data_IF_668649788786
#
_entry.id   IF_668649788786
#
_cell.length_a   1.000
_cell.length_b   1.000
_cell.length_c   1.000
_cell.angle_alpha   90.00
_cell.angle_beta   90.00
_cell.angle_gamma   90.00
#
_symmetry.space_group_name_H-M   'P 1'
#
loop_
_entity.id
_entity.type
_entity.pdbx_description
1 polymer ?
#
# COMPACT_ATOMS: atom_id res chain seq x y z
N UNK A 1 -6.53 12.30 -3.58
CA UNK A 1 -6.24 11.53 -2.80
C UNK A 1 -5.22 11.74 -1.81
N UNK A 2 -5.69 11.97 -0.35
CA UNK A 2 -4.55 11.74 0.94
C UNK A 2 -3.20 10.75 1.11
N UNK A 3 -2.98 11.21 1.49
CA UNK A 3 -1.79 9.60 2.24
C UNK A 3 -2.50 8.80 2.86
N UNK A 4 -3.43 8.96 3.96
CA UNK A 4 -3.67 7.73 4.40
C UNK A 4 -4.49 7.25 3.51
N UNK A 5 -5.27 7.85 2.32
CA UNK A 5 -6.61 7.01 1.62
C UNK A 5 -4.95 6.08 0.58
N UNK A 6 -4.35 6.50 -0.03
CA UNK A 6 -3.04 5.63 -0.65
C UNK A 6 -2.55 4.54 -0.39
N UNK A 7 -2.75 5.08 1.60
CA UNK A 7 -1.99 3.60 2.17
C UNK A 7 -3.04 2.36 2.12
N UNK A 8 -4.16 3.20 2.87
CA UNK A 8 -5.41 2.12 2.60
C UNK A 8 -5.06 1.08 1.69
N UNK A 9 -5.51 1.97 0.41
CA UNK A 9 -5.15 0.95 -0.82
C UNK A 9 -3.69 0.37 -1.34
N UNK A 10 -3.17 0.98 -0.98
CA UNK A 10 -1.34 -0.20 -0.77
C UNK A 10 -1.67 -1.56 0.37
N UNK A 11 -2.51 -1.21 1.51
CA UNK A 11 -2.98 -1.86 2.09
C UNK A 11 -3.39 -2.89 1.71
N UNK A 12 -5.01 -2.71 1.44
CA UNK A 12 -5.65 -3.69 0.37
C UNK A 12 -5.09 -4.66 -0.80
N UNK A 13 -4.94 -3.64 -1.79
CA UNK A 13 -4.41 -4.32 -2.65
C UNK A 13 -3.14 -4.91 -3.01
N UNK A 14 -2.09 -4.23 -2.55
CA UNK A 14 -0.92 -4.85 -2.31
C UNK A 14 -0.52 -5.94 -1.15
N UNK A 15 -0.62 -5.20 -0.34
CA UNK A 15 -0.78 -6.25 0.77
C UNK A 15 -1.64 -7.14 1.13
N UNK A 16 -2.79 -7.49 0.63
CA UNK A 16 -3.85 -8.25 1.03
C UNK A 16 -4.39 -8.15 2.08
N UNK A 17 -4.45 -6.97 3.02
CA UNK A 17 -5.23 -6.85 4.04
C UNK A 17 -6.54 -6.20 4.02
N UNK A 18 -7.04 -6.42 4.98
CA UNK A 18 -8.60 -6.22 4.55
C UNK A 18 -9.45 -5.91 6.11
N UNK A 19 -10.21 -5.18 6.58
CA UNK A 19 -11.16 -4.92 7.58
C UNK A 19 -12.02 -5.98 7.89
N UNK A 20 -12.35 -6.36 8.95
CA UNK A 20 -13.46 -7.24 9.72
C UNK A 20 -14.49 -6.83 9.68
N UNK A 21 -15.49 -6.48 9.57
CA UNK A 21 -16.42 -6.22 9.89
C UNK A 21 -17.45 -7.00 11.32
N UNK A 22 -17.02 -6.43 12.20
CA UNK A 22 -16.71 -6.55 13.86
C UNK A 22 -18.82 -6.92 14.01
N UNK A 23 -19.46 -7.11 13.17
CA UNK A 23 -20.83 -7.87 13.43
C UNK A 23 -21.23 -8.88 13.75
N UNK A 24 -19.79 -9.96 13.68
CA UNK A 24 -19.70 -11.15 13.60
C UNK A 24 -19.04 -11.77 14.98
N UNK A 25 -18.91 -11.31 15.99
CA UNK A 25 -18.44 -11.16 17.14
C UNK A 25 -19.59 -11.23 18.38
N UNK A 26 -20.37 -12.17 17.80
CA UNK A 26 -21.34 -12.68 19.13
C UNK A 26 -20.69 -13.25 20.02
N UNK A 27 -19.92 -12.09 21.19
CA UNK A 27 -19.54 -12.92 22.26
C UNK A 27 -20.73 -13.81 23.18
N UNK A 28 -20.89 -15.20 23.30
CA UNK A 28 -21.73 -15.52 24.31
C UNK A 28 -20.98 -15.53 25.59
N UNK A 29 -22.16 -14.73 26.55
CA UNK A 29 -22.16 -15.21 27.67
C UNK A 29 -20.98 -14.42 29.15
N UNK A 30 -20.92 -13.23 28.74
CA UNK A 30 -21.19 -12.37 29.91
C UNK A 30 -20.83 -10.87 29.93
N UNK A 31 -22.02 -10.76 29.59
CA UNK A 31 -22.52 -9.20 30.59
C UNK A 31 -21.86 -7.69 30.18
N UNK A 32 -20.76 -7.91 29.50
CA UNK A 32 -19.94 -6.63 29.73
C UNK A 32 -19.59 -6.17 28.27
N UNK A 33 -20.71 -5.67 27.39
CA UNK A 33 -20.17 -4.66 26.41
C UNK A 33 -19.24 -3.46 26.56
N UNK A 34 -17.40 -4.09 26.93
CA UNK A 34 -17.08 -2.43 26.87
C UNK A 34 -17.55 -1.81 25.07
N UNK A 35 -17.66 -0.82 25.45
CA UNK A 35 -17.97 0.20 24.86
C UNK A 35 -16.39 0.49 23.90
N UNK A 36 -15.77 -0.28 23.40
CA UNK A 36 -14.66 0.25 22.73
C UNK A 36 -15.31 1.76 21.76
N UNK A 37 -14.02 2.62 21.90
CA UNK A 37 -14.22 3.72 20.91
C UNK A 37 -14.58 3.44 19.79
N UNK A 38 -15.67 3.61 18.98
CA UNK A 38 -15.77 3.56 17.70
C UNK A 38 -14.71 3.55 16.39
N UNK A 39 -14.40 1.78 16.22
CA UNK A 39 -13.97 2.11 15.06
C UNK A 39 -12.67 2.45 14.53
N UNK A 40 -11.44 2.21 15.07
CA UNK A 40 -10.40 2.77 14.60
C UNK A 40 -9.69 1.46 13.96
N UNK A 41 -10.24 1.33 13.11
CA UNK A 41 -9.74 0.63 12.05
C UNK A 41 -8.15 -0.48 12.00
N UNK A 42 -8.47 -1.52 12.89
CA UNK A 42 -7.72 -2.21 12.58
C UNK A 42 -7.53 -3.00 10.80
N UNK A 43 -6.99 -3.57 10.35
CA UNK A 43 -6.21 -3.78 8.90
C UNK A 43 -5.91 -5.25 9.68
N UNK A 44 -6.39 -6.46 8.88
CA UNK A 44 -5.93 -7.93 9.07
C UNK A 44 -5.21 -8.40 7.92
N UNK A 45 -4.47 -9.34 8.31
CA UNK A 45 -3.67 -10.12 7.33
C UNK A 45 -3.86 -11.95 6.98
N UNK A 46 -4.03 -12.56 6.53
CA UNK A 46 -3.88 -14.17 6.81
C UNK A 46 -2.52 -15.07 7.21
N UNK A 47 -2.00 -15.30 8.55
CA UNK A 47 -0.60 -15.61 8.31
C UNK A 47 -1.17 -17.12 8.65
N UNK A 48 -1.08 -18.55 8.54
CA UNK A 48 -1.06 -19.47 8.50
C UNK A 48 -2.39 -19.77 8.84
N UNK A 49 -3.57 -19.07 8.22
CA UNK A 49 -4.56 -19.30 8.12
C UNK A 49 -5.50 -18.28 8.76
N UNK A 50 -4.63 -18.04 10.12
CA UNK A 50 -5.25 -17.10 10.82
C UNK A 50 -5.26 -16.04 10.92
N UNK A 51 -6.05 -14.90 11.55
CA UNK A 51 -6.14 -13.31 11.78
C UNK A 51 -5.29 -13.01 12.31
N UNK A 52 -4.40 -12.35 11.63
CA UNK A 52 -3.55 -11.23 12.64
C UNK A 52 -3.44 -10.14 12.23
N UNK A 53 -3.29 -9.42 13.30
CA UNK A 53 -4.09 -7.82 13.29
C UNK A 53 -2.70 -6.77 13.41
N UNK A 54 -2.97 -5.91 12.20
CA UNK A 54 -1.45 -5.35 11.74
C UNK A 54 -1.65 -4.57 12.58
N UNK A 55 -0.65 -3.56 13.05
CA UNK A 55 -0.58 -2.25 13.83
C UNK A 55 -0.26 -1.07 12.03
N UNK A 56 -1.68 -0.54 12.30
CA UNK A 56 -1.62 0.93 10.93
C UNK A 56 -1.09 1.94 11.54
N UNK A 57 -1.01 2.18 13.07
CA UNK A 57 -0.98 3.39 13.69
C UNK A 57 0.52 4.14 13.43
N UNK A 58 0.99 3.12 12.84
CA UNK A 58 2.88 3.99 12.46
C UNK A 58 2.76 3.20 11.11
N UNK A 59 2.07 2.99 10.33
CA UNK A 59 2.42 2.05 8.69
C UNK A 59 1.79 3.15 8.04
N UNK A 60 2.46 3.93 7.68
CA UNK A 60 2.89 4.94 6.50
C UNK A 60 3.56 4.83 5.18
N UNK A 61 3.25 3.60 4.47
CA UNK A 61 4.43 3.55 2.88
C UNK A 61 4.66 4.41 2.31
N UNK A 62 3.74 5.57 2.01
CA UNK A 62 3.42 6.55 1.39
C UNK A 62 4.58 7.49 1.72
N UNK A 63 4.77 7.88 2.77
CA UNK A 63 5.50 8.84 3.38
C UNK A 63 6.81 8.50 4.25
N UNK A 64 6.82 6.96 4.36
CA UNK A 64 8.03 6.30 5.17
C UNK A 64 8.49 5.25 4.35
N UNK A 65 9.81 5.28 4.42
CA UNK A 65 10.69 4.62 3.24
C UNK A 65 10.60 3.21 4.30
N UNK A 66 10.83 2.98 5.24
CA UNK A 66 10.78 2.03 6.01
C UNK A 66 9.73 1.00 5.66
N UNK A 67 8.53 1.87 5.66
CA UNK A 67 7.30 0.73 5.48
C UNK A 67 7.23 0.54 4.09
N UNK A 68 7.41 1.60 3.27
CA UNK A 68 7.69 1.56 1.81
C UNK A 68 8.14 0.05 1.44
N UNK A 69 9.27 -0.05 2.21
CA UNK A 69 10.30 -1.11 1.79
C UNK A 69 9.51 -2.28 2.44
N UNK A 70 8.39 -2.55 2.54
CA UNK A 70 7.96 -4.12 2.99
C UNK A 70 7.08 -3.93 1.94
N UNK A 71 6.36 -2.71 1.39
CA UNK A 71 5.64 -2.92 0.33
C UNK A 71 6.46 -3.75 -1.22
N UNK A 72 7.82 -3.55 -1.36
CA UNK A 72 8.99 -3.69 -2.22
C UNK A 72 9.09 -4.90 -1.98
N UNK A 73 8.61 -5.24 -0.50
CA UNK A 73 9.68 -7.29 0.21
C UNK A 73 8.16 -7.66 -0.59
N UNK A 74 7.33 -7.30 -0.64
CA UNK A 74 6.12 -7.91 -0.97
C UNK A 74 5.95 -8.13 -2.66
N UNK A 75 5.93 -6.84 -3.26
CA UNK A 75 5.98 -6.70 -5.03
C UNK A 75 6.96 -8.09 -5.39
N UNK A 76 7.97 -8.25 -4.84
CA UNK A 76 9.05 -9.33 -4.68
C UNK A 76 8.82 -10.81 -5.38
N UNK A 77 7.51 -10.96 -4.23
CA UNK A 77 7.24 -12.67 -4.55
C UNK A 77 6.63 -12.31 -6.13
N UNK A 78 5.82 -11.60 -6.78
CA UNK A 78 5.65 -11.88 -8.03
C UNK A 78 6.19 -10.82 -8.91
N UNK A 79 6.60 -9.92 -8.71
CA UNK A 79 7.88 -9.22 -9.65
C UNK A 79 9.09 -9.20 -9.10
N UNK A 80 9.83 -9.99 -9.91
CA UNK A 80 11.49 -10.15 -9.60
C UNK A 80 12.00 -9.22 -9.71
N UNK A 81 11.92 -7.97 -10.75
CA UNK A 81 13.03 -6.97 -11.04
C UNK A 81 12.01 -5.32 -10.26
N UNK A 82 13.11 -5.01 -9.74
CA UNK A 82 12.74 -3.26 -8.92
C UNK A 82 13.66 -2.67 -9.14
N UNK A 83 13.29 -1.49 -9.67
CA UNK A 83 13.71 -0.19 -9.70
C UNK A 83 13.66 0.88 -9.16
N UNK A 84 14.41 1.59 -8.46
CA UNK A 84 14.17 3.06 -7.79
C UNK A 84 15.54 4.09 -7.96
N UNK A 85 15.32 5.13 -8.71
CA UNK A 85 16.10 6.12 -8.75
C UNK A 85 15.54 7.33 -8.61
N UNK A 86 16.41 8.19 -8.70
CA UNK A 86 16.16 9.79 -8.23
C UNK A 86 16.76 10.42 -9.74
N UNK A 87 15.84 11.11 -10.25
CA UNK A 87 16.46 12.29 -11.66
C UNK A 87 15.75 12.91 -11.50
N UNK A 88 17.31 14.04 -11.47
CA UNK A 88 17.68 15.46 -11.56
C UNK A 88 18.27 15.83 -12.40
N UNK A 89 18.23 15.55 -13.56
CA UNK A 89 19.15 15.63 -14.94
C UNK A 89 17.96 16.33 -15.87
N UNK A 90 16.58 16.72 -15.92
CA UNK A 90 16.61 17.69 -16.87
C UNK A 90 16.02 18.79 -16.16
N UNK A 91 16.89 19.93 -17.47
CA UNK A 91 16.54 21.48 -17.71
C UNK A 91 15.04 21.82 -17.44
N UNK A 92 14.32 21.17 -17.74
CA UNK A 92 12.72 21.34 -17.90
C UNK A 92 12.21 20.96 -16.85
N UNK A 93 11.95 19.56 -16.96
CA UNK A 93 11.25 18.71 -15.23
C UNK A 93 11.45 18.95 -14.25
N UNK A 94 11.01 18.93 -13.39
CA UNK A 94 11.00 19.31 -11.59
C UNK A 94 11.86 17.90 -11.22
N UNK A 95 13.05 18.03 -10.71
CA UNK A 95 13.30 16.59 -9.93
C UNK A 95 12.43 15.72 -9.52
N UNK A 96 12.53 14.39 -9.56
CA UNK A 96 11.84 13.34 -8.84
C UNK A 96 12.15 11.98 -9.11
N UNK A 97 11.26 11.14 -7.90
CA UNK A 97 12.15 9.76 -7.97
C UNK A 97 11.25 9.11 -8.81
N UNK A 98 11.68 7.93 -9.37
CA UNK A 98 10.70 6.78 -10.13
C UNK A 98 11.17 5.46 -10.02
N UNK A 99 10.18 4.81 -9.87
CA UNK A 99 9.74 3.60 -9.79
C UNK A 99 9.44 2.74 -10.95
N UNK A 100 9.84 1.94 -10.85
CA UNK A 100 9.06 0.80 -11.95
C UNK A 100 9.46 -0.78 -11.27
N UNK A 101 8.28 -1.57 -11.57
CA UNK A 101 8.61 -3.32 -11.64
C UNK A 101 8.05 -3.53 -13.08
N UNK A 102 9.03 -4.77 -13.20
CA UNK A 102 9.31 -6.06 -14.64
C UNK A 102 9.33 -7.18 -14.07
N UNK A 103 9.08 -7.71 -15.00
CA UNK A 103 9.01 -9.46 -15.02
C UNK A 103 10.10 -9.95 -16.46
N UNK A 104 10.65 -11.13 -16.53
CA UNK A 104 11.55 -11.33 -17.75
C UNK A 104 10.70 -10.77 -19.03
N UNK A 105 9.28 -10.85 -19.09
CA UNK A 105 8.32 -11.21 -19.79
C UNK A 105 7.73 -9.88 -20.16
N UNK A 106 7.88 -8.41 -19.37
CA UNK A 106 7.20 -7.43 -19.57
C UNK A 106 7.71 -6.35 -19.07
N UNK A 107 7.59 -5.03 -19.90
CA UNK A 107 8.64 -3.55 -19.93
C UNK A 107 7.73 -3.07 -18.59
N UNK A 108 8.66 -2.74 -17.63
CA UNK A 108 8.51 -1.91 -16.71
C UNK A 108 6.90 -0.78 -16.35
N UNK A 109 6.18 -1.48 -15.50
CA UNK A 109 5.14 -0.76 -15.20
C UNK A 109 5.89 0.57 -13.57
N UNK A 110 5.48 1.53 -14.15
CA UNK A 110 6.59 2.65 -13.23
C UNK A 110 5.47 3.65 -12.74
N UNK A 111 6.05 4.44 -11.61
CA UNK A 111 5.25 5.96 -11.54
C UNK A 111 6.51 6.85 -11.08
N UNK A 112 5.95 8.13 -11.57
CA UNK A 112 6.93 9.12 -10.57
C UNK A 112 6.47 9.84 -9.48
N UNK A 113 7.03 10.26 -8.75
CA UNK A 113 6.72 11.11 -7.92
C UNK A 113 7.75 12.27 -7.17
N UNK A 114 7.42 13.01 -6.07
CA UNK A 114 8.05 13.73 -5.34
C UNK A 114 9.14 13.22 -4.33
N UNK A 115 8.80 12.10 -4.24
CA UNK A 115 9.37 11.16 -2.89
C UNK A 115 9.50 9.92 -3.20
N UNK A 116 10.49 9.40 -2.92
CA UNK A 116 10.54 7.78 -2.75
C UNK A 116 9.71 6.96 -2.43
N UNK A 117 9.23 6.99 -1.59
CA UNK A 117 8.16 6.46 -0.58
C UNK A 117 7.12 6.12 -1.28
N UNK A 118 6.40 7.63 -1.69
CA UNK A 118 5.04 7.32 -2.58
C UNK A 118 5.06 6.80 -4.00
N UNK A 119 6.72 6.74 -4.82
CA UNK A 119 7.08 6.50 -6.32
C UNK A 119 6.99 4.74 -5.50
N UNK A 120 7.57 4.53 -4.89
CA UNK A 120 7.12 3.33 -4.51
C UNK A 120 5.74 2.53 -4.39
N UNK A 121 5.31 3.56 -3.67
CA UNK A 121 3.60 2.70 -3.69
C UNK A 121 2.85 3.53 -4.59
N UNK A 122 3.01 3.58 -5.79
CA UNK A 122 1.78 4.39 -7.09
C UNK A 122 2.17 3.33 -8.09
N UNK A 123 3.51 3.30 -7.84
CA UNK A 123 3.87 2.08 -9.19
C UNK A 123 3.34 0.67 -8.61
N UNK A 124 3.59 0.18 -7.44
CA UNK A 124 3.20 -0.96 -6.72
C UNK A 124 1.61 -0.83 -7.32
N UNK A 125 0.79 -0.11 -6.75
CA UNK A 125 -0.43 -0.26 -7.27
C UNK A 125 -0.89 -0.05 -8.48
N UNK A 126 -0.10 0.71 -9.33
CA UNK A 126 -0.34 0.29 -11.32
C UNK A 126 -0.27 -0.95 -11.29
N UNK A 127 1.02 -1.43 -11.25
CA UNK A 127 1.35 -2.93 -11.23
C UNK A 127 0.18 -3.78 -10.91
N UNK A 128 -0.35 -3.48 -10.17
CA UNK A 128 -1.66 -4.28 -9.28
C UNK A 128 -2.91 -4.32 -10.21
N UNK A 129 -2.19 -3.12 -10.70
CA UNK A 129 -3.88 -2.70 -11.64
C UNK A 129 -4.54 -1.84 -11.26
N UNK A 130 -4.38 -1.21 -10.35
CA UNK A 130 -4.49 0.09 -9.91
C UNK A 130 -4.15 1.97 -10.59
N UNK A 131 -4.69 2.41 -10.96
CA UNK A 131 -4.03 3.24 -11.88
C UNK A 131 -4.75 4.62 -11.17
N UNK A 132 -3.64 5.65 -10.65
CA UNK A 132 -3.99 6.88 -10.04
C UNK A 132 -3.75 8.20 -10.52
N UNK A 133 -3.72 8.81 -11.55
CA UNK A 133 -3.87 10.08 -11.57
C UNK A 133 -4.41 10.91 -11.23
N UNK A 134 -3.43 12.12 -11.01
CA UNK A 134 -4.26 13.58 -10.44
C UNK A 134 -4.69 13.60 -9.06
N UNK A 135 -4.53 12.57 -8.42
CA UNK A 135 -4.86 11.88 -7.25
C UNK A 135 -6.64 11.03 -7.00
N UNK A 136 -6.81 10.90 -8.52
CA UNK A 136 -8.18 10.18 -8.57
C UNK A 136 -7.81 8.55 -9.25
N UNK A 137 -8.51 7.72 -8.74
CA UNK A 137 -8.93 6.41 -9.52
C UNK A 137 -8.57 6.53 -10.84
N UNK A 138 -8.38 5.97 -12.05
CA UNK A 138 -8.71 5.96 -13.34
C UNK A 138 -8.90 4.33 -13.78
N UNK A 139 -9.76 4.53 -14.66
CA UNK A 139 -10.26 3.31 -15.06
C UNK A 139 -8.99 2.70 -15.85
N UNK A 140 -8.87 1.82 -16.16
CA UNK A 140 -7.54 1.40 -17.39
C UNK A 140 -8.18 0.71 -18.75
#
# INVERSE_FOLDING_TARGET
>A
MDHGELDALVAEKVMGWYHKDWKTVTHGTSGWIRKHPPLQEYWYCKVNGKDTRMNTLSWSPSTNIAAAWQVVSKMKETQPFFSLYYDDRSEIDPAYWFCDWSTEYRSGIGAKAESAPLAICLAALKTVGVNIENGEIVDA
#
